data_IF_738693505594
#
_entry.id   IF_738693505594
#
_cell.length_a   1.000
_cell.length_b   1.000
_cell.length_c   1.000
_cell.angle_alpha   90.00
_cell.angle_beta   90.00
_cell.angle_gamma   90.00
#
_symmetry.space_group_name_H-M   'P 1'
#
loop_
_entity.id
_entity.type
_entity.pdbx_description
1 polymer ?
#
# COMPACT_ATOMS: atom_id res chain seq x y z
N UNK A 1 -17.55 -13.50 29.50
CA UNK A 1 -16.15 -12.58 29.57
C UNK A 1 -16.26 -12.76 27.68
N UNK A 2 -16.39 -11.38 27.18
CA UNK A 2 -16.94 -10.96 25.96
C UNK A 2 -15.55 -10.17 25.62
N UNK A 3 -14.10 -11.16 26.01
CA UNK A 3 -13.26 -10.60 25.20
C UNK A 3 -13.11 -10.79 23.54
N UNK A 4 -13.74 -9.47 23.10
CA UNK A 4 -13.32 -9.25 21.45
C UNK A 4 -11.84 -10.19 20.91
N UNK A 5 -12.63 -11.28 20.08
CA UNK A 5 -11.67 -11.46 19.64
C UNK A 5 -11.21 -10.52 18.62
N UNK A 6 -10.51 -10.23 18.96
CA UNK A 6 -9.13 -9.34 17.95
C UNK A 6 -9.02 -10.40 16.94
N UNK A 7 -9.70 -10.09 15.42
CA UNK A 7 -9.16 -10.73 14.52
C UNK A 7 -8.36 -10.40 13.35
N UNK A 8 -7.43 -11.49 13.10
CA UNK A 8 -6.59 -11.26 12.27
C UNK A 8 -6.54 -11.37 10.76
N UNK A 9 -6.16 -10.02 10.18
CA UNK A 9 -6.51 -9.73 9.17
C UNK A 9 -5.76 -10.42 7.82
N UNK A 10 -4.06 -10.11 8.40
CA UNK A 10 -3.36 -11.25 7.81
C UNK A 10 -2.51 -12.21 8.30
N UNK A 11 -2.23 -13.34 7.46
CA UNK A 11 -1.43 -14.25 7.83
C UNK A 11 -0.56 -15.02 6.94
N UNK A 12 0.51 -14.97 6.58
CA UNK A 12 1.67 -15.69 5.53
C UNK A 12 1.47 -16.71 6.55
N UNK A 13 1.91 -18.40 5.52
CA UNK A 13 2.47 -19.30 5.91
C UNK A 13 3.26 -19.85 5.29
N UNK A 14 4.35 -20.10 5.61
CA UNK A 14 5.53 -20.76 4.83
C UNK A 14 6.13 -20.41 3.58
N UNK A 15 6.09 -19.16 3.21
CA UNK A 15 6.07 -18.14 2.03
C UNK A 15 7.35 -17.94 1.65
N UNK A 16 7.93 -18.80 0.27
CA UNK A 16 9.36 -18.72 -0.10
C UNK A 16 9.08 -18.02 -1.68
N UNK A 17 10.19 -17.25 -2.36
CA UNK A 17 9.75 -16.64 -3.41
C UNK A 17 11.24 -17.09 -3.54
N UNK A 18 11.88 -17.22 -5.06
CA UNK A 18 12.45 -17.98 -6.02
C UNK A 18 12.34 -16.55 -7.02
N UNK A 19 13.38 -16.31 -7.73
CA UNK A 19 13.34 -15.62 -9.10
C UNK A 19 14.33 -16.43 -10.39
N UNK A 20 14.12 -16.63 -11.17
CA UNK A 20 14.82 -17.04 -12.42
C UNK A 20 15.88 -15.97 -13.12
N UNK A 21 16.89 -16.44 -12.84
CA UNK A 21 18.26 -15.26 -13.38
C UNK A 21 18.60 -16.09 -14.42
N UNK A 22 19.93 -15.63 -15.36
CA UNK A 22 20.59 -15.71 -15.90
C UNK A 22 21.41 -17.05 -15.59
N UNK A 23 21.54 -17.06 -14.32
CA UNK A 23 23.06 -17.48 -13.58
C UNK A 23 21.93 -18.78 -12.55
N UNK A 24 20.89 -18.88 -12.94
CA UNK A 24 19.49 -20.03 -12.52
C UNK A 24 18.94 -19.44 -11.55
N UNK A 25 18.49 -20.65 -10.07
CA UNK A 25 17.48 -19.36 -9.47
C UNK A 25 18.05 -19.06 -8.17
N UNK A 26 17.41 -18.26 -8.27
CA UNK A 26 18.35 -17.31 -6.59
C UNK A 26 16.74 -17.14 -5.80
N UNK A 27 16.94 -17.94 -4.77
CA UNK A 27 16.11 -17.84 -3.60
C UNK A 27 16.28 -16.35 -2.73
N UNK A 28 15.22 -15.58 -2.54
CA UNK A 28 15.03 -14.18 -1.83
C UNK A 28 14.62 -14.41 -0.58
N UNK A 29 13.15 -14.81 -0.63
CA UNK A 29 12.45 -15.21 1.00
C UNK A 29 12.36 -16.47 0.85
N UNK A 30 13.02 -17.07 2.20
CA UNK A 30 12.90 -18.80 2.76
C UNK A 30 11.74 -18.62 3.82
N UNK A 31 11.30 -19.33 3.73
CA UNK A 31 10.20 -19.70 4.13
C UNK A 31 9.81 -19.05 5.52
N UNK A 32 9.22 -17.96 5.20
CA UNK A 32 8.28 -16.63 6.59
C UNK A 32 7.43 -16.95 6.74
N UNK A 33 7.02 -16.95 7.79
CA UNK A 33 6.02 -17.13 8.83
C UNK A 33 5.27 -15.74 9.41
N UNK A 34 4.25 -15.10 9.28
CA UNK A 34 4.35 -13.30 10.39
C UNK A 34 2.50 -13.46 10.10
N UNK A 35 1.80 -13.20 11.50
CA UNK A 35 0.42 -12.43 11.17
C UNK A 35 0.29 -11.56 11.52
N UNK A 36 -0.40 -10.60 11.55
CA UNK A 36 -0.79 -9.56 11.60
C UNK A 36 -2.70 -9.17 12.02
N UNK A 37 -2.95 -8.80 13.28
CA UNK A 37 -4.20 -8.50 13.72
C UNK A 37 -4.72 -6.72 13.43
N UNK A 38 -6.00 -7.08 13.22
CA UNK A 38 -6.81 -5.81 13.38
C UNK A 38 -6.42 -4.69 14.11
N UNK A 39 -5.87 -3.44 13.91
CA UNK A 39 -5.68 -2.31 14.59
C UNK A 39 -3.95 -2.48 14.92
N UNK A 40 -3.17 -4.07 14.65
CA UNK A 40 -2.01 -4.04 15.50
C UNK A 40 -0.93 -3.25 13.62
N UNK A 41 0.46 -2.88 14.33
CA UNK A 41 1.23 -2.22 13.61
C UNK A 41 2.22 -3.69 13.45
N UNK A 42 2.81 -3.84 12.47
CA UNK A 42 3.63 -5.03 12.24
C UNK A 42 4.87 -4.08 11.61
N UNK A 43 5.99 -3.78 12.13
CA UNK A 43 7.48 -3.45 11.39
C UNK A 43 8.02 -5.16 10.89
N UNK A 44 8.68 -4.79 9.86
CA UNK A 44 10.11 -5.63 9.28
C UNK A 44 11.00 -4.93 9.20
N UNK A 45 11.98 -5.36 9.83
CA UNK A 45 13.06 -4.77 10.33
C UNK A 45 14.25 -5.76 9.31
N UNK A 46 14.96 -5.43 8.87
CA UNK A 46 16.00 -5.97 8.41
C UNK A 46 17.05 -5.17 7.27
N UNK A 47 18.82 -5.79 6.97
CA UNK A 47 19.58 -4.86 5.79
C UNK A 47 18.56 -4.65 4.53
N UNK A 48 19.66 -3.74 3.69
CA UNK A 48 18.83 -3.54 2.61
C UNK A 48 19.65 -5.08 1.54
N UNK A 49 18.54 -4.79 1.20
CA UNK A 49 17.98 -6.61 -0.07
C UNK A 49 17.56 -7.25 0.41
N UNK A 50 17.58 -7.24 1.93
CA UNK A 50 17.11 -8.81 2.88
C UNK A 50 15.69 -9.47 2.31
N UNK A 51 14.69 -8.87 1.01
CA UNK A 51 13.61 -9.69 0.50
C UNK A 51 12.57 -8.94 1.27
N UNK A 52 12.66 -7.72 2.34
CA UNK A 52 11.22 -7.20 2.39
C UNK A 52 10.28 -6.62 1.81
N UNK A 53 10.74 -5.86 0.58
CA UNK A 53 10.37 -5.59 -0.34
C UNK A 53 9.76 -6.80 -1.02
N UNK A 54 10.31 -7.49 -1.52
CA UNK A 54 10.02 -8.58 -2.30
C UNK A 54 8.62 -9.70 -1.25
N UNK A 55 8.70 -9.72 -0.23
CA UNK A 55 7.73 -10.34 0.63
C UNK A 55 6.35 -9.36 0.98
N UNK A 56 6.48 -7.89 0.74
CA UNK A 56 5.58 -7.06 0.87
C UNK A 56 4.70 -7.39 -0.60
N UNK A 57 5.37 -7.08 -1.71
CA UNK A 57 4.49 -7.52 -3.50
C UNK A 57 4.45 -8.73 -3.50
N UNK A 58 5.15 -9.60 -2.56
CA UNK A 58 4.32 -11.15 -3.20
C UNK A 58 3.28 -11.04 -2.50
N UNK A 59 2.77 -10.64 -1.45
CA UNK A 59 1.53 -10.69 -1.15
C UNK A 59 0.40 -9.56 -1.72
N UNK A 60 0.63 -9.12 -2.71
CA UNK A 60 -0.69 -8.42 -3.57
C UNK A 60 -0.17 -8.86 -4.92
N UNK A 61 1.00 -9.72 -5.02
CA UNK A 61 1.07 -10.35 -6.17
C UNK A 61 1.65 -9.44 -7.52
N UNK A 62 2.53 -9.09 -6.70
CA UNK A 62 3.10 -7.42 -7.70
C UNK A 62 4.26 -7.63 -8.14
N UNK A 63 5.11 -8.92 -8.09
CA UNK A 63 6.57 -9.52 -8.69
C UNK A 63 6.37 -9.49 -9.52
N UNK A 64 7.40 -9.64 -10.87
CA UNK A 64 7.46 -9.90 -11.79
C UNK A 64 7.14 -11.62 -12.25
N UNK A 65 7.02 -11.80 -13.69
CA UNK A 65 6.56 -13.33 -14.27
C UNK A 65 8.08 -14.24 -13.77
N UNK A 66 9.15 -13.47 -13.92
CA UNK A 66 10.21 -14.43 -13.43
C UNK A 66 10.37 -14.68 -11.97
N UNK A 67 9.68 -13.99 -11.25
CA UNK A 67 9.34 -15.05 -9.88
C UNK A 67 7.97 -15.91 -9.62
N UNK A 68 8.27 -16.62 -8.49
CA UNK A 68 8.15 -17.94 -8.46
C UNK A 68 7.49 -17.79 -6.79
N UNK A 69 6.46 -17.50 -6.49
CA UNK A 69 6.19 -17.29 -4.86
C UNK A 69 5.38 -18.65 -4.74
N UNK A 70 5.83 -19.37 -3.62
CA UNK A 70 5.54 -20.94 -2.94
C UNK A 70 5.50 -20.90 -1.20
N UNK A 71 3.95 -21.57 -1.06
CA UNK A 71 3.51 -21.56 0.47
C UNK A 71 2.43 -22.32 0.60
N UNK A 72 2.06 -22.34 1.79
CA UNK A 72 1.24 -23.09 2.14
C UNK A 72 -0.32 -21.79 2.30
N UNK A 73 0.06 -20.57 2.96
CA UNK A 73 -0.69 -19.59 2.42
C UNK A 73 -0.78 -18.13 2.98
N UNK A 74 -1.53 -17.90 2.03
CA UNK A 74 -1.47 -15.65 2.26
C UNK A 74 -2.96 -15.37 2.65
N UNK A 75 -3.28 -15.94 3.79
CA UNK A 75 -4.39 -15.42 4.09
C UNK A 75 -4.69 -14.10 3.95
N UNK A 76 -5.81 -13.68 3.35
CA UNK A 76 -6.11 -12.32 4.11
C UNK A 76 -7.59 -12.30 4.65
N UNK A 77 -7.89 -11.87 5.71
CA UNK A 77 -9.47 -12.34 6.24
C UNK A 77 -9.70 -14.30 6.04
N UNK A 78 -10.59 -14.23 5.43
CA UNK A 78 -11.19 -15.73 5.52
C UNK A 78 -10.94 -16.02 3.51
N UNK A 79 -9.87 -14.74 3.02
CA UNK A 79 -9.48 -15.64 1.82
C UNK A 79 -8.20 -15.65 1.85
N UNK A 80 -7.77 -17.22 0.90
CA UNK A 80 -6.37 -17.72 0.64
C UNK A 80 -5.75 -16.64 -0.72
N UNK A 81 -5.02 -15.85 -0.77
CA UNK A 81 -4.91 -15.28 -1.58
C UNK A 81 -4.05 -15.79 -2.97
N UNK A 82 -3.32 -17.20 -2.14
CA UNK A 82 -2.67 -17.72 -3.29
C UNK A 82 -2.62 -18.05 -4.31
N UNK A 83 -4.10 -18.66 -4.44
CA UNK A 83 -4.60 -19.41 -5.63
C UNK A 83 -5.76 -18.14 -6.37
N UNK A 84 -5.19 -16.91 -6.19
CA UNK A 84 -6.04 -15.94 -6.99
C UNK A 84 -5.35 -15.83 -8.13
N UNK A 85 -6.19 -15.33 -9.09
CA UNK A 85 -6.00 -14.96 -10.43
C UNK A 85 -5.65 -13.41 -10.46
N UNK A 86 -5.49 -12.70 -11.42
CA UNK A 86 -5.46 -10.94 -11.68
C UNK A 86 -7.01 -10.70 -11.15
N UNK A 87 -7.71 -11.05 -11.96
CA UNK A 87 -9.36 -10.20 -11.56
C UNK A 87 -9.71 -10.50 -9.82
N UNK A 88 -9.34 -11.58 -9.43
CA UNK A 88 -10.19 -11.86 -8.09
C UNK A 88 -8.80 -10.73 -6.95
N UNK A 89 -7.61 -10.95 -7.74
CA UNK A 89 -5.94 -9.84 -6.90
C UNK A 89 -7.22 -8.28 -7.51
N UNK A 90 -7.16 -7.77 -8.03
CA UNK A 90 -7.68 -6.62 -8.51
C UNK A 90 -9.01 -5.78 -7.07
N UNK A 91 -9.82 -7.12 -7.03
CA UNK A 91 -10.92 -6.61 -5.58
C UNK A 91 -9.97 -6.77 -4.56
N UNK A 92 -9.16 -7.05 -4.45
CA UNK A 92 -8.09 -6.74 -2.52
C UNK A 92 -7.72 -5.64 -3.00
N UNK A 93 -6.75 -5.65 -4.11
CA UNK A 93 -5.64 -4.60 -4.21
C UNK A 93 -6.70 -3.35 -4.08
N UNK A 94 -6.18 -1.90 -3.56
CA UNK A 94 -6.66 -0.54 -2.94
C UNK A 94 -7.91 -0.79 -2.13
N UNK A 95 -8.64 -1.80 -2.10
CA UNK A 95 -9.96 -1.50 -1.24
C UNK A 95 -10.00 -2.34 0.08
N UNK A 96 -9.34 -3.81 -0.11
CA UNK A 96 -8.61 -4.76 0.89
C UNK A 96 -7.52 -4.33 1.36
N UNK A 97 -6.42 -4.41 0.65
CA UNK A 97 -4.92 -3.79 0.95
C UNK A 97 -4.53 -3.17 0.15
N UNK A 98 -3.62 -1.87 0.67
CA UNK A 98 -3.34 -0.85 -0.32
C UNK A 98 -1.63 -0.98 0.03
N UNK A 99 -0.91 -0.24 -0.81
CA UNK A 99 0.35 -0.61 -0.84
C UNK A 99 1.05 0.88 -1.07
N UNK A 100 1.94 1.53 -0.26
CA UNK A 100 2.69 2.56 -0.64
C UNK A 100 4.25 2.18 -0.84
N UNK A 101 4.33 2.38 -2.00
CA UNK A 101 5.81 2.18 -2.76
C UNK A 101 7.27 2.72 -2.32
N UNK A 102 8.22 2.66 -2.35
CA UNK A 102 10.01 3.26 -2.29
C UNK A 102 9.42 4.44 -2.60
N UNK A 103 9.21 4.53 -3.77
CA UNK A 103 9.51 6.22 -4.82
C UNK A 103 8.41 6.66 -4.99
N UNK A 104 8.32 7.95 -4.24
CA UNK A 104 6.97 8.43 -4.58
C UNK A 104 7.32 9.67 -5.54
N UNK A 105 8.77 9.48 -6.44
CA UNK A 105 8.56 10.45 -7.47
C UNK A 105 7.61 9.59 -8.71
N UNK A 106 8.17 8.22 -8.84
CA UNK A 106 7.55 7.25 -10.02
C UNK A 106 6.07 7.44 -9.70
N UNK A 107 5.67 7.35 -9.28
CA UNK A 107 4.09 7.18 -8.58
C UNK A 107 3.19 8.63 -8.57
N UNK A 108 3.72 9.50 -8.45
CA UNK A 108 2.93 10.83 -8.93
C UNK A 108 3.29 11.23 -9.96
N UNK A 109 1.66 10.96 -11.06
CA UNK A 109 1.50 11.72 -12.24
C UNK A 109 2.18 13.01 -12.29
N UNK A 110 2.89 13.54 -13.10
CA UNK A 110 3.55 14.69 -13.00
C UNK A 110 2.85 16.21 -13.79
N UNK A 111 1.70 15.42 -14.44
CA UNK A 111 1.07 16.42 -15.20
C UNK A 111 -0.34 16.74 -15.04
N UNK A 112 -0.34 16.40 -13.88
CA UNK A 112 -1.69 16.19 -13.20
C UNK A 112 -1.26 16.69 -12.04
N UNK A 113 -2.74 17.82 -11.18
CA UNK A 113 -2.17 18.53 -9.65
C UNK A 113 -2.43 17.05 -8.62
N UNK A 114 -2.21 17.18 -7.48
CA UNK A 114 -1.99 16.39 -6.51
C UNK A 114 -3.51 15.99 -5.83
N UNK A 115 -3.98 17.08 -5.91
CA UNK A 115 -5.32 16.69 -5.09
C UNK A 115 -6.42 15.95 -6.05
N UNK A 116 -6.28 16.32 -7.84
CA UNK A 116 -6.77 15.65 -8.30
C UNK A 116 -6.42 14.46 -8.58
N UNK A 117 -5.20 13.86 -8.40
CA UNK A 117 -4.40 12.60 -8.39
C UNK A 117 -5.63 11.37 -7.26
N UNK A 118 -5.67 12.41 -6.09
CA UNK A 118 -6.36 11.52 -4.55
C UNK A 118 -8.21 11.74 -5.13
N UNK A 119 -8.60 12.50 -5.70
CA UNK A 119 -10.03 12.39 -5.92
C UNK A 119 -10.63 11.63 -6.87
N UNK A 120 -9.32 11.33 -8.10
CA UNK A 120 -9.61 10.08 -9.03
C UNK A 120 -9.68 8.70 -8.20
N UNK A 121 -8.44 8.31 -7.21
CA UNK A 121 -8.70 7.28 -6.48
C UNK A 121 -9.82 7.12 -5.52
N UNK A 122 -10.48 8.42 -5.15
CA UNK A 122 -11.50 7.86 -4.67
C UNK A 122 -12.72 8.19 -5.19
N UNK A 123 -12.53 8.26 -6.55
CA UNK A 123 -13.80 8.10 -7.39
C UNK A 123 -14.13 6.56 -8.38
N UNK A 124 -12.93 6.69 -8.10
CA UNK A 124 -12.56 4.96 -8.72
C UNK A 124 -13.45 3.79 -7.70
N UNK A 125 -12.71 4.34 -6.35
CA UNK A 125 -13.39 3.32 -5.39
C UNK A 125 -14.91 3.47 -5.21
N UNK A 126 -15.78 4.41 -5.05
CA UNK A 126 -16.94 4.79 -5.10
C UNK A 126 -17.31 4.07 -6.54
N UNK A 127 -17.12 4.38 -7.59
CA UNK A 127 -17.60 3.56 -8.90
C UNK A 127 -17.51 2.29 -8.57
N UNK A 128 -16.57 1.34 -8.05
CA UNK A 128 -16.97 0.08 -7.56
C UNK A 128 -17.51 -0.20 -6.69
N UNK A 129 -17.84 0.38 -5.33
CA UNK A 129 -18.97 0.26 -4.55
C UNK A 129 -20.37 1.13 -5.12
N UNK A 130 -20.83 1.33 -6.92
CA UNK A 130 -21.79 1.75 -6.80
C UNK A 130 -22.41 3.08 -6.00
N UNK A 131 -21.64 3.83 -5.67
CA UNK A 131 -21.86 5.18 -5.22
C UNK A 131 -21.52 6.31 -5.90
N UNK A 132 -22.21 7.39 -6.46
CA UNK A 132 -22.14 8.72 -6.97
C UNK A 132 -21.97 9.54 -5.64
N UNK A 133 -20.87 10.12 -5.20
CA UNK A 133 -20.89 11.34 -4.79
C UNK A 133 -19.65 12.35 -5.27
N UNK A 134 -19.64 12.55 -6.43
CA UNK A 134 -18.67 13.79 -6.97
C UNK A 134 -18.13 15.06 -6.24
N UNK A 135 -19.42 14.80 -5.84
CA UNK A 135 -19.06 16.70 -5.21
C UNK A 135 -18.52 16.68 -3.51
N UNK A 136 -18.78 15.70 -2.96
CA UNK A 136 -18.28 15.06 -1.85
C UNK A 136 -16.11 14.29 -2.28
N UNK A 137 -15.87 14.18 -3.32
CA UNK A 137 -14.46 13.39 -3.36
C UNK A 137 -13.53 15.05 -3.39
N UNK A 138 -13.41 15.98 -3.67
CA UNK A 138 -12.76 16.67 -3.61
C UNK A 138 -12.54 17.33 -1.73
N UNK A 139 -13.86 17.32 -1.66
CA UNK A 139 -13.55 17.71 -0.06
C UNK A 139 -12.82 16.11 0.57
N UNK A 140 -13.37 14.94 0.30
CA UNK A 140 -12.25 13.98 0.90
C UNK A 140 -11.36 13.66 0.29
N UNK A 141 -10.85 14.51 -0.53
CA UNK A 141 -9.16 14.41 -1.01
C UNK A 141 -8.52 15.35 -0.23
N UNK A 142 -9.15 16.82 0.11
CA UNK A 142 -8.46 17.85 1.04
C UNK A 142 -8.51 17.28 2.52
N UNK A 143 -9.66 16.59 3.22
CA UNK A 143 -9.37 16.04 4.27
C UNK A 143 -8.50 14.95 4.43
N UNK A 144 -8.10 13.69 3.16
CA UNK A 144 -6.96 13.15 3.12
C UNK A 144 -5.87 13.26 3.38
N UNK A 145 -5.17 14.88 2.32
CA UNK A 145 -4.35 15.83 2.25
C UNK A 145 -3.93 15.97 4.13
N UNK A 146 -5.14 16.65 4.23
CA UNK A 146 -4.53 17.39 5.82
C UNK A 146 -4.24 15.63 7.10
N UNK A 147 -4.84 14.88 6.88
CA UNK A 147 -4.63 13.94 7.84
C UNK A 147 -3.51 13.45 7.34
N UNK A 148 -2.64 13.58 6.44
CA UNK A 148 -1.83 12.79 6.04
C UNK A 148 -0.57 14.03 6.50
N UNK A 149 -0.99 14.98 7.25
CA UNK A 149 -0.05 16.31 7.49
C UNK A 149 0.40 17.37 6.47
N UNK A 150 -0.24 17.62 4.94
CA UNK A 150 -0.29 18.51 3.88
C UNK A 150 -1.05 19.88 5.04
N UNK A 151 0.11 21.03 5.83
CA UNK A 151 -0.49 22.34 5.28
C UNK A 151 -0.81 22.66 4.39
N UNK A 152 -1.97 23.78 4.64
CA UNK A 152 -2.65 24.30 3.62
C UNK A 152 -3.60 23.70 2.31
N UNK A 153 -4.03 22.54 2.94
CA UNK A 153 -4.24 21.34 1.41
C UNK A 153 -5.03 22.16 0.54
N UNK A 154 -6.10 22.98 1.41
CA UNK A 154 -7.21 23.55 -0.01
C UNK A 154 -6.08 24.30 -0.99
N UNK A 155 -5.04 25.15 -0.29
CA UNK A 155 -4.43 25.84 -1.60
C UNK A 155 -3.48 25.21 -2.55
N UNK A 156 -2.95 23.76 -1.63
CA UNK A 156 -2.38 23.17 -2.55
C UNK A 156 -2.82 21.86 -3.31
N UNK A 157 -4.05 21.85 -2.73
CA UNK A 157 -4.81 20.46 -3.62
C UNK A 157 -4.79 21.07 -5.86
N UNK A 158 -4.61 22.20 -5.82
CA UNK A 158 -4.21 22.21 -7.50
C UNK A 158 -3.09 22.73 -8.18
N UNK A 159 -2.15 22.22 -6.89
CA UNK A 159 -0.83 22.48 -7.35
C UNK A 159 -0.17 20.74 -7.77
N UNK A 160 0.56 21.07 -8.39
CA UNK A 160 1.54 19.87 -8.96
C UNK A 160 2.75 19.11 -8.32
N UNK A 161 3.08 18.56 -8.55
CA UNK A 161 4.04 17.48 -8.14
C UNK A 161 5.27 17.72 -7.51
N UNK A 162 5.81 18.53 -8.22
CA UNK A 162 6.99 19.47 -8.42
C UNK A 162 6.86 21.03 -7.34
N UNK A 163 5.84 21.48 -7.22
CA UNK A 163 5.51 22.37 -6.09
C UNK A 163 6.29 21.62 -4.65
N UNK A 164 5.77 20.42 -4.53
CA UNK A 164 6.03 19.49 -3.21
C UNK A 164 7.56 18.88 -2.47
N UNK A 165 8.26 19.56 -1.85
CA UNK A 165 9.38 18.57 -1.57
C UNK A 165 8.88 17.06 -1.25
N UNK A 166 10.27 16.11 -1.48
CA UNK A 166 9.96 14.57 -1.58
C UNK A 166 9.41 14.29 -0.32
N UNK A 167 9.21 14.73 0.79
CA UNK A 167 8.19 14.08 2.03
C UNK A 167 7.12 14.55 2.12
N UNK A 168 6.44 15.73 1.36
CA UNK A 168 5.55 16.09 0.86
C UNK A 168 4.54 15.58 -0.10
N UNK A 169 5.59 14.85 -0.93
CA UNK A 169 5.16 14.03 -2.01
C UNK A 169 4.94 12.73 -1.73
N UNK A 170 5.48 12.12 -0.46
CA UNK A 170 5.41 10.92 -0.28
C UNK A 170 3.90 11.24 0.93
N UNK A 171 3.79 12.18 1.37
CA UNK A 171 2.27 12.30 2.27
C UNK A 171 1.30 12.12 1.15
N UNK A 172 1.39 13.14 -0.35
CA UNK A 172 0.45 12.83 -1.27
C UNK A 172 0.28 11.15 -1.54
N UNK A 173 1.15 10.65 -1.75
CA UNK A 173 1.15 9.06 -2.03
C UNK A 173 0.63 8.18 -1.13
N UNK A 174 0.58 8.51 0.18
CA UNK A 174 -0.37 7.95 1.34
C UNK A 174 -1.76 8.59 1.22
N UNK A 175 -1.82 9.81 0.91
CA UNK A 175 -3.06 9.84 0.80
C UNK A 175 -4.07 9.38 0.05
N UNK A 176 -3.10 9.11 -1.59
CA UNK A 176 -4.15 8.44 -2.39
C UNK A 176 -4.16 7.46 -2.09
N UNK A 177 -3.09 6.47 -1.49
CA UNK A 177 -3.67 5.09 -0.70
C UNK A 177 -4.27 4.61 0.29
N UNK A 178 -4.70 6.11 0.76
CA UNK A 178 -5.60 5.77 1.89
C UNK A 178 -7.27 6.35 1.41
N UNK A 179 -7.31 6.89 0.15
CA UNK A 179 -8.56 7.16 -0.68
C UNK A 179 -9.45 6.01 -0.86
N UNK A 180 -9.09 4.58 -0.97
CA UNK A 180 -9.53 3.82 -1.37
C UNK A 180 -10.40 2.88 0.36
N UNK A 181 -10.18 3.59 1.64
CA UNK A 181 -10.52 3.47 2.35
C UNK A 181 -9.81 2.02 3.08
N UNK A 182 -8.60 1.12 2.58
CA UNK A 182 -7.66 0.01 3.24
C UNK A 182 -8.15 -0.51 4.45
N UNK A 183 -8.27 -2.17 4.44
CA UNK A 183 -8.29 -2.11 5.79
C UNK A 183 -6.90 -2.87 6.11
N UNK A 184 -6.05 -3.26 5.16
CA UNK A 184 -4.83 -3.07 5.95
C UNK A 184 -3.99 -2.17 4.63
N UNK A 185 -2.80 -1.32 4.94
CA UNK A 185 -1.52 -1.04 4.81
C UNK A 185 -0.83 -1.55 4.48
N UNK A 186 -0.03 -1.67 4.04
CA UNK A 186 1.66 -2.12 3.32
C UNK A 186 2.43 -0.74 3.14
N UNK A 187 3.34 -0.39 3.40
CA UNK A 187 4.52 0.65 2.95
C UNK A 187 5.54 -0.18 3.03
N UNK A 188 6.30 0.46 2.21
CA UNK A 188 7.52 -0.35 1.66
C UNK A 188 8.28 0.98 2.03
N UNK A 189 9.64 1.07 2.60
CA UNK A 189 10.66 2.33 2.98
C UNK A 189 9.77 3.34 3.19
N UNK A 190 8.64 3.48 3.70
CA UNK A 190 8.13 4.97 4.01
C UNK A 190 8.56 5.83 4.24
N UNK A 191 10.05 5.87 5.02
CA UNK A 191 10.43 7.19 5.72
C UNK A 191 11.65 7.80 5.07
N UNK A 192 11.78 7.23 4.22
CA UNK A 192 13.13 7.27 3.55
C UNK A 192 13.70 9.02 2.82
N UNK A 193 12.10 9.83 2.49
CA UNK A 193 11.88 10.81 2.22
C UNK A 193 11.26 12.05 3.52
N UNK A 194 11.52 11.21 4.76
CA UNK A 194 10.80 12.18 5.93
C UNK A 194 11.60 12.34 6.61
N UNK A 195 11.59 13.99 7.12
CA UNK A 195 12.88 14.37 8.26
C UNK A 195 12.43 13.36 9.50
N UNK A 196 13.82 13.49 10.38
CA UNK A 196 13.72 12.38 11.53
C UNK A 196 12.48 13.24 12.15
N UNK A 197 12.54 14.55 12.32
CA UNK A 197 11.64 15.25 13.05
C UNK A 197 9.52 15.07 12.96
N UNK A 198 9.55 14.78 11.86
CA UNK A 198 8.72 14.34 11.02
C UNK A 198 7.75 13.07 11.17
N UNK A 199 8.88 12.11 11.54
CA UNK A 199 8.78 10.50 11.86
C UNK A 199 8.12 10.50 13.59
N UNK A 200 8.18 11.08 14.17
CA UNK A 200 8.03 11.29 15.69
C UNK A 200 6.24 12.01 15.96
N UNK A 201 5.63 12.34 14.92
CA UNK A 201 4.13 12.43 14.63
C UNK A 201 3.24 11.16 14.18
#
# INVERSE_FOLDING_TARGET
DNRMKIEEILAVKHLSVEFQTSDGKKQVVKDVSLSLRQGEVLALVGESGCGKTVLCRSILKLLPKSASVTGEAIQYKDQNLIGYNEKEMQQIRGQGIAMVFQDPQSTLNPTMTVGSQIEEAILLHEKALKQNKKESAKERAIELMKLVGIKDAEQRYDLYPYHFSGGMRQRCVLATALASNPKLLIADEPTTALDVTIQAE
#
